data_IF_460854391111
#
_entry.id   IF_460854391111
#
_cell.length_a   1.000
_cell.length_b   1.000
_cell.length_c   1.000
_cell.angle_alpha   90.00
_cell.angle_beta   90.00
_cell.angle_gamma   90.00
#
_symmetry.space_group_name_H-M   'P 1'
#
loop_
_entity.id
_entity.type
_entity.pdbx_description
1 polymer ?
#
# COMPACT_ATOMS: atom_id res chain seq x y z
N UNK A 1 18.11 -4.29 26.62
CA UNK A 1 19.17 -3.78 26.51
C UNK A 1 19.88 -3.74 28.09
N UNK A 2 19.26 -3.21 29.04
CA UNK A 2 19.24 -3.60 30.64
C UNK A 2 19.92 -4.54 30.94
N UNK A 3 19.47 -6.10 30.90
CA UNK A 3 19.02 -7.33 31.59
C UNK A 3 20.82 -7.13 31.01
N UNK A 4 21.28 -7.57 29.69
CA UNK A 4 22.27 -7.91 29.43
C UNK A 4 23.74 -7.84 29.58
N UNK A 5 23.48 -6.57 29.77
CA UNK A 5 24.42 -5.30 30.70
C UNK A 5 24.91 -5.40 32.02
N UNK A 6 24.08 -5.53 32.90
CA UNK A 6 23.71 -6.11 34.25
C UNK A 6 24.21 -7.16 34.20
N UNK A 7 24.23 -8.88 33.66
CA UNK A 7 24.29 -10.12 33.37
C UNK A 7 26.07 -9.64 33.19
N UNK A 8 26.39 -9.20 32.41
CA UNK A 8 27.85 -9.36 31.89
C UNK A 8 28.90 -8.24 32.47
N UNK A 9 28.08 -7.34 33.46
CA UNK A 9 28.99 -6.84 34.58
C UNK A 9 28.88 -7.15 36.30
N UNK A 10 28.04 -8.16 36.06
CA UNK A 10 27.83 -9.45 37.29
C UNK A 10 29.18 -10.42 37.00
N UNK A 11 29.30 -11.06 35.96
CA UNK A 11 30.34 -11.96 35.23
C UNK A 11 31.72 -11.47 34.69
N UNK A 12 31.75 -9.88 34.98
CA UNK A 12 33.12 -9.06 34.67
C UNK A 12 33.93 -9.20 36.02
N UNK A 13 32.77 -8.98 37.21
CA UNK A 13 33.30 -8.59 38.86
C UNK A 13 33.64 -9.78 39.41
N UNK A 14 32.62 -11.15 39.02
CA UNK A 14 33.13 -12.29 39.48
C UNK A 14 34.40 -12.60 39.15
N UNK A 15 34.52 -12.58 37.67
CA UNK A 15 36.26 -13.27 37.30
C UNK A 15 37.13 -12.32 37.13
N UNK A 16 36.94 -11.05 37.77
CA UNK A 16 37.81 -10.10 38.07
C UNK A 16 38.24 -10.54 39.88
N UNK A 17 37.08 -10.80 40.71
CA UNK A 17 37.13 -11.17 41.70
C UNK A 17 38.74 -12.51 41.88
N UNK A 18 38.01 -13.79 40.92
CA UNK A 18 38.71 -15.05 40.69
C UNK A 18 40.05 -14.56 40.43
N UNK A 19 40.30 -14.19 39.26
CA UNK A 19 41.55 -13.71 39.06
C UNK A 19 42.79 -13.02 39.88
N UNK A 20 42.30 -12.03 40.77
CA UNK A 20 42.94 -11.62 41.90
C UNK A 20 43.03 -12.80 43.43
N UNK A 21 42.23 -13.34 43.24
CA UNK A 21 42.52 -14.15 44.29
C UNK A 21 43.26 -15.62 44.06
N UNK A 22 42.79 -15.81 43.04
CA UNK A 22 43.42 -17.38 42.58
C UNK A 22 44.94 -17.21 41.61
N UNK A 23 45.16 -16.43 41.23
CA UNK A 23 46.74 -15.64 40.58
C UNK A 23 47.06 -14.71 40.95
N UNK A 24 46.52 -13.24 40.70
CA UNK A 24 47.73 -12.14 41.46
C UNK A 24 48.11 -12.08 42.61
N UNK A 25 47.12 -12.22 43.56
CA UNK A 25 47.63 -12.23 45.27
C UNK A 25 48.49 -13.26 45.38
N UNK A 26 48.31 -14.38 45.31
CA UNK A 26 49.28 -15.53 45.41
C UNK A 26 50.79 -15.27 44.87
N UNK A 27 50.65 -14.89 43.83
CA UNK A 27 51.51 -14.87 42.80
C UNK A 27 52.53 -13.89 43.22
N UNK A 28 52.18 -12.58 43.72
CA UNK A 28 52.60 -11.28 44.62
C UNK A 28 53.59 -11.58 45.45
N UNK A 29 52.69 -12.43 46.74
CA UNK A 29 53.04 -12.26 48.14
C UNK A 29 53.79 -13.65 48.39
N UNK A 30 53.29 -14.37 47.49
CA UNK A 30 53.94 -16.37 47.97
C UNK A 30 55.11 -16.44 46.80
N UNK A 31 55.06 -15.94 45.54
CA UNK A 31 55.42 -16.36 44.15
C UNK A 31 54.85 -16.98 43.18
N UNK A 32 55.41 -18.45 42.78
CA UNK A 32 55.22 -19.37 41.61
C UNK A 32 54.94 -20.19 42.16
N UNK A 33 55.41 -21.22 43.55
CA UNK A 33 55.03 -22.11 43.91
C UNK A 33 54.03 -22.40 44.48
N UNK A 34 53.51 -21.36 45.39
CA UNK A 34 52.42 -20.94 46.52
C UNK A 34 51.35 -20.59 45.41
N UNK A 35 51.43 -20.27 44.31
CA UNK A 35 50.24 -20.25 43.10
C UNK A 35 49.58 -21.91 42.86
N UNK A 36 50.90 -22.55 42.24
CA UNK A 36 50.37 -23.80 41.99
C UNK A 36 50.08 -24.79 43.06
N UNK A 37 50.35 -24.41 43.90
CA UNK A 37 50.00 -26.01 45.29
C UNK A 37 48.17 -25.37 45.45
N UNK A 38 47.82 -24.13 45.53
CA UNK A 38 46.40 -23.41 45.26
C UNK A 38 45.71 -23.74 44.29
N UNK A 39 46.26 -23.86 43.10
CA UNK A 39 45.40 -24.46 41.88
C UNK A 39 45.65 -25.75 42.10
N UNK A 40 46.36 -26.75 42.78
CA UNK A 40 46.71 -28.05 42.28
C UNK A 40 45.20 -28.39 43.71
N UNK A 41 45.32 -27.58 44.65
CA UNK A 41 44.21 -27.74 45.63
C UNK A 41 42.48 -27.32 45.19
N UNK A 42 42.75 -26.32 44.52
CA UNK A 42 41.27 -26.12 43.91
C UNK A 42 41.07 -26.36 42.53
N UNK A 43 41.54 -27.55 41.89
CA UNK A 43 41.61 -28.39 40.57
C UNK A 43 40.33 -28.07 39.88
N UNK A 44 39.18 -28.84 40.52
CA UNK A 44 38.28 -28.63 40.12
C UNK A 44 37.08 -27.06 40.24
N UNK A 45 37.20 -26.66 40.81
CA UNK A 45 37.01 -25.13 40.94
C UNK A 45 37.99 -24.56 40.02
N UNK A 46 39.26 -24.46 39.58
CA UNK A 46 40.05 -23.42 38.21
C UNK A 46 39.21 -24.17 36.87
N UNK A 47 38.81 -26.04 36.86
CA UNK A 47 38.43 -26.21 35.72
C UNK A 47 36.67 -25.87 35.43
N UNK A 48 36.39 -25.71 36.47
CA UNK A 48 34.73 -25.22 36.10
C UNK A 48 34.86 -23.72 36.07
N UNK A 49 35.87 -22.85 36.22
CA UNK A 49 35.87 -21.63 36.11
C UNK A 49 36.65 -21.02 34.61
N UNK A 50 37.28 -21.94 34.12
CA UNK A 50 37.74 -21.91 32.47
C UNK A 50 36.38 -22.37 31.78
N UNK A 51 35.73 -23.59 31.86
CA UNK A 51 34.39 -23.78 31.48
C UNK A 51 33.38 -23.29 31.26
N UNK A 52 33.03 -22.43 32.41
CA UNK A 52 32.43 -21.31 32.42
C UNK A 52 32.53 -20.18 31.87
N UNK A 53 33.86 -20.09 31.68
CA UNK A 53 34.60 -18.64 30.52
C UNK A 53 34.54 -19.10 29.40
N UNK A 54 34.62 -20.29 28.88
CA UNK A 54 34.37 -20.84 27.39
C UNK A 54 33.42 -20.92 27.32
N UNK A 55 32.24 -21.10 27.97
CA UNK A 55 30.82 -20.97 27.26
C UNK A 55 30.27 -19.65 27.35
N UNK A 56 30.37 -18.78 28.14
CA UNK A 56 30.49 -17.06 28.05
C UNK A 56 30.97 -16.75 27.06
N UNK A 57 32.15 -16.81 26.33
CA UNK A 57 32.81 -16.47 25.21
C UNK A 57 31.73 -16.82 23.99
N UNK A 58 31.63 -18.37 24.02
CA UNK A 58 31.10 -19.00 22.89
C UNK A 58 29.23 -18.35 23.17
N UNK A 59 28.87 -18.64 24.20
CA UNK A 59 27.78 -17.88 23.85
C UNK A 59 27.24 -16.41 23.23
N UNK A 60 28.41 -15.34 23.93
CA UNK A 60 28.39 -14.07 23.69
C UNK A 60 28.84 -14.09 21.71
N UNK A 61 29.59 -14.78 21.29
CA UNK A 61 29.71 -14.90 19.69
C UNK A 61 28.55 -15.22 18.91
N UNK A 62 27.98 -16.36 19.72
CA UNK A 62 26.42 -16.97 19.31
C UNK A 62 25.21 -15.77 19.01
N UNK A 63 25.49 -15.11 19.92
CA UNK A 63 24.34 -14.20 20.27
C UNK A 63 24.77 -13.34 19.23
N UNK A 64 26.12 -12.46 19.36
CA UNK A 64 26.42 -11.59 17.85
C UNK A 64 26.00 -12.28 16.64
N UNK A 65 26.43 -13.35 15.99
CA UNK A 65 26.30 -13.89 14.87
C UNK A 65 24.65 -13.86 14.67
N UNK A 66 23.96 -14.10 15.85
CA UNK A 66 22.40 -14.46 15.64
C UNK A 66 21.82 -12.93 15.03
N UNK A 67 22.43 -11.85 15.62
CA UNK A 67 22.28 -10.28 15.88
C UNK A 67 22.53 -9.99 14.10
N UNK A 68 23.47 -10.35 13.64
CA UNK A 68 23.95 -10.12 12.33
C UNK A 68 23.10 -10.53 11.05
N UNK A 69 22.87 -12.01 11.41
CA UNK A 69 22.35 -13.09 10.24
C UNK A 69 20.82 -12.31 10.38
N UNK A 70 20.26 -12.07 11.43
CA UNK A 70 18.57 -11.36 11.53
C UNK A 70 19.06 -9.84 10.78
N UNK A 71 19.80 -9.23 10.82
CA UNK A 71 19.67 -8.00 10.27
C UNK A 71 20.13 -7.81 8.94
N UNK A 72 21.00 -9.21 8.37
CA UNK A 72 20.94 -9.21 7.11
C UNK A 72 19.78 -9.72 6.11
N UNK A 73 19.04 -10.56 7.24
CA UNK A 73 17.92 -11.01 6.58
C UNK A 73 16.98 -10.23 6.24
N UNK A 74 16.69 -9.16 7.68
CA UNK A 74 15.97 -8.28 6.99
C UNK A 74 16.28 -7.01 6.12
N UNK A 75 17.63 -7.19 5.60
CA UNK A 75 17.96 -6.47 4.70
C UNK A 75 17.85 -7.14 3.24
N UNK A 76 17.82 -8.03 3.14
CA UNK A 76 17.95 -8.75 2.11
C UNK A 76 16.11 -8.87 1.81
N UNK A 77 15.45 -9.15 2.58
CA UNK A 77 13.82 -9.53 2.33
C UNK A 77 13.10 -8.11 2.12
N UNK A 78 13.67 -6.68 2.24
CA UNK A 78 13.60 -5.67 1.86
C UNK A 78 13.99 -5.33 0.87
N UNK A 79 15.19 -5.41 0.19
CA UNK A 79 15.71 -5.69 -0.80
C UNK A 79 14.46 -6.21 -1.85
N UNK A 80 14.29 -7.73 -1.72
CA UNK A 80 13.39 -8.52 -2.49
C UNK A 80 12.27 -8.08 -2.64
N UNK A 81 11.69 -7.48 -1.65
CA UNK A 81 10.17 -6.21 -1.53
C UNK A 81 10.71 -5.58 -2.29
N UNK A 82 11.36 -4.73 -2.50
CA UNK A 82 11.71 -3.11 -3.23
C UNK A 82 11.76 -3.78 -4.42
N UNK A 83 12.37 -4.83 -4.96
CA UNK A 83 12.66 -5.29 -6.65
C UNK A 83 11.24 -5.49 -6.89
N UNK A 84 10.31 -6.49 -6.27
CA UNK A 84 9.19 -7.65 -6.64
C UNK A 84 8.34 -5.95 -6.44
N UNK A 85 7.98 -5.13 -5.91
CA UNK A 85 7.60 -3.45 -6.04
C UNK A 85 8.03 -3.44 -8.03
N UNK A 86 8.87 -2.40 -7.73
CA UNK A 86 9.35 -2.67 -8.95
C UNK A 86 8.73 -3.50 -10.23
N UNK A 87 9.42 -4.43 -10.03
CA UNK A 87 8.45 -5.63 -10.80
C UNK A 87 6.76 -5.45 -11.11
N UNK A 88 6.26 -5.48 -9.91
CA UNK A 88 4.75 -5.45 -9.81
C UNK A 88 3.98 -3.78 -10.53
N UNK A 89 4.83 -2.87 -10.04
CA UNK A 89 4.66 -1.58 -10.41
C UNK A 89 4.50 -1.05 -12.11
N UNK A 90 5.37 -1.83 -12.42
CA UNK A 90 5.92 -1.57 -14.20
C UNK A 90 4.53 -1.98 -14.88
N UNK A 91 3.87 -3.13 -14.57
CA UNK A 91 2.52 -3.57 -14.82
C UNK A 91 1.29 -2.58 -14.62
N UNK A 92 1.62 -1.43 -13.62
CA UNK A 92 0.25 -0.67 -13.27
C UNK A 92 -0.11 0.10 -13.67
N UNK A 93 0.90 0.62 -14.89
CA UNK A 93 0.18 1.79 -16.40
C UNK A 93 -1.39 1.03 -17.21
N UNK A 94 -0.61 -0.53 -16.74
CA UNK A 94 -1.44 -0.95 -18.11
C UNK A 94 -3.05 -1.54 -17.14
N UNK A 95 -2.75 -1.98 -16.09
CA UNK A 95 -4.02 -2.23 -15.09
C UNK A 95 -5.03 -1.34 -15.15
N UNK A 96 -4.33 -0.31 -14.87
CA UNK A 96 -5.02 1.48 -14.51
C UNK A 96 -5.74 1.42 -16.16
N UNK A 97 -4.89 1.43 -17.12
CA UNK A 97 -5.53 1.53 -18.78
C UNK A 97 -6.74 1.00 -18.51
N UNK A 98 -7.26 -0.24 -18.53
CA UNK A 98 -7.53 -1.47 -18.56
C UNK A 98 -9.09 -0.84 -17.86
N UNK A 99 -8.40 -0.35 -17.20
CA UNK A 99 -10.04 0.33 -15.56
C UNK A 99 -10.51 1.75 -16.42
N UNK A 100 -9.66 2.30 -16.53
CA UNK A 100 -9.67 3.54 -17.27
C UNK A 100 -10.93 3.85 -18.31
N UNK A 101 -10.31 2.61 -19.37
CA UNK A 101 -11.11 2.65 -20.54
C UNK A 101 -12.67 2.20 -20.01
N UNK A 102 -12.65 1.36 -19.41
CA UNK A 102 -13.94 0.67 -19.16
C UNK A 102 -14.95 2.00 -18.70
N UNK A 103 -14.38 2.29 -17.09
CA UNK A 103 -15.02 3.56 -16.70
C UNK A 103 -15.12 5.13 -18.08
N UNK A 104 -14.58 5.11 -19.00
CA UNK A 104 -14.46 5.38 -20.04
C UNK A 104 -15.92 5.23 -20.84
N UNK A 105 -16.24 3.74 -21.36
CA UNK A 105 -17.00 3.49 -21.98
C UNK A 105 -18.32 4.00 -21.59
N UNK A 106 -18.29 3.33 -20.08
CA UNK A 106 -19.68 3.49 -19.07
C UNK A 106 -19.84 4.96 -19.60
N UNK A 107 -19.26 5.88 -19.42
CA UNK A 107 -19.25 7.41 -19.23
C UNK A 107 -19.44 7.68 -20.42
N UNK A 108 -19.33 7.71 -21.48
CA UNK A 108 -20.08 7.85 -22.62
C UNK A 108 -21.14 7.39 -22.96
N UNK A 109 -21.88 6.18 -22.85
CA UNK A 109 -22.70 5.60 -22.48
C UNK A 109 -23.91 6.47 -22.04
N UNK A 110 -24.07 6.34 -20.82
CA UNK A 110 -24.24 7.58 -19.74
C UNK A 110 -24.90 8.69 -20.28
N UNK A 111 -23.85 9.24 -21.07
CA UNK A 111 -23.81 10.69 -21.61
C UNK A 111 -24.67 11.25 -22.57
N UNK A 112 -24.53 9.79 -23.54
CA UNK A 112 -25.51 9.47 -24.72
C UNK A 112 -26.90 9.02 -24.40
N UNK A 113 -27.06 8.63 -23.11
CA UNK A 113 -28.39 8.34 -22.20
C UNK A 113 -29.22 9.27 -22.16
N UNK A 114 -28.02 10.48 -21.27
CA UNK A 114 -28.74 11.54 -20.65
C UNK A 114 -29.03 12.55 -21.83
N UNK A 115 -27.97 13.15 -22.49
CA UNK A 115 -28.82 13.82 -23.70
C UNK A 115 -30.01 13.47 -25.25
N UNK A 116 -29.79 11.99 -25.19
CA UNK A 116 -31.41 11.75 -25.66
C UNK A 116 -32.26 11.75 -24.72
N UNK A 117 -32.34 11.20 -23.55
CA UNK A 117 -33.50 11.69 -22.47
C UNK A 117 -34.18 12.96 -22.66
N UNK A 118 -32.98 13.59 -22.51
CA UNK A 118 -33.40 15.14 -22.77
C UNK A 118 -33.85 16.05 -24.07
N UNK A 119 -33.65 15.33 -24.48
CA UNK A 119 -34.16 15.37 -26.23
C UNK A 119 -35.40 14.72 -26.20
N UNK A 120 -36.00 14.02 -25.67
CA UNK A 120 -37.17 12.83 -25.63
C UNK A 120 -37.53 12.11 -24.54
N UNK A 121 -37.79 12.33 -23.43
CA UNK A 121 -37.64 11.70 -22.38
C UNK A 121 -38.57 10.59 -22.06
N UNK A 122 -39.61 9.96 -23.08
CA UNK A 122 -40.14 9.21 -23.49
C UNK A 122 -39.72 7.81 -23.65
N UNK A 123 -39.10 7.51 -24.89
CA UNK A 123 -38.79 6.63 -25.42
C UNK A 123 -38.08 5.21 -24.50
N UNK A 124 -38.49 4.23 -24.49
CA UNK A 124 -38.28 3.10 -23.97
C UNK A 124 -37.17 2.45 -24.84
N UNK A 125 -36.73 2.48 -26.02
CA UNK A 125 -35.94 2.51 -27.03
C UNK A 125 -34.56 2.77 -26.67
N UNK A 126 -34.42 3.92 -25.60
CA UNK A 126 -33.34 4.42 -24.86
C UNK A 126 -32.56 4.00 -24.36
N UNK A 127 -33.30 3.40 -23.39
CA UNK A 127 -33.25 2.19 -22.10
C UNK A 127 -32.84 0.98 -22.60
N UNK A 128 -33.53 0.39 -23.62
CA UNK A 128 -32.92 -0.83 -24.53
C UNK A 128 -31.43 -0.84 -24.97
N UNK A 129 -31.64 0.38 -25.57
CA UNK A 129 -30.20 0.44 -26.59
C UNK A 129 -29.06 1.22 -25.42
N UNK A 130 -29.26 1.55 -23.82
CA UNK A 130 -28.57 1.55 -22.81
C UNK A 130 -28.03 -0.01 -22.16
N UNK A 131 -28.67 -0.69 -21.83
CA UNK A 131 -28.58 -1.79 -21.37
C UNK A 131 -27.71 -2.43 -22.38
N UNK A 132 -28.07 -2.40 -23.94
CA UNK A 132 -27.38 -3.31 -24.94
C UNK A 132 -25.70 -3.04 -24.67
N UNK A 133 -25.90 -1.62 -24.77
CA UNK A 133 -24.23 -0.87 -24.89
C UNK A 133 -23.30 -0.84 -23.58
N UNK A 134 -24.08 -1.37 -22.36
CA UNK A 134 -23.32 -2.22 -21.24
C UNK A 134 -23.05 -3.43 -21.18
N UNK A 135 -23.98 -4.29 -22.09
CA UNK A 135 -23.67 -5.57 -21.88
C UNK A 135 -22.28 -5.81 -22.95
N UNK A 136 -22.17 -5.13 -24.11
CA UNK A 136 -21.07 -4.96 -24.71
C UNK A 136 -19.77 -4.38 -24.31
N UNK A 137 -19.68 -3.68 -22.95
CA UNK A 137 -18.70 -2.94 -22.71
C UNK A 137 -17.86 -4.19 -21.92
N UNK A 138 -16.29 -3.77 -22.68
CA UNK A 138 -15.38 -4.51 -21.85
C UNK A 138 -15.16 -4.69 -20.37
N UNK A 139 -15.67 -5.25 -19.60
CA UNK A 139 -15.03 -5.50 -17.70
C UNK A 139 -14.01 -5.14 -17.51
N UNK A 140 -12.78 -4.83 -16.99
CA UNK A 140 -11.73 -4.89 -16.55
C UNK A 140 -11.52 -5.87 -16.16
N UNK A 141 -10.46 -6.48 -16.63
CA UNK A 141 -9.51 -8.08 -16.29
C UNK A 141 -8.38 -8.41 -16.04
N UNK A 142 -7.89 -8.74 -15.08
CA UNK A 142 -6.50 -9.27 -14.82
C UNK A 142 -5.59 -7.99 -14.43
N UNK A 143 -6.07 -7.05 -13.59
CA UNK A 143 -5.36 -6.03 -12.83
C UNK A 143 -5.51 -6.46 -11.25
N UNK A 144 -5.77 -7.70 -10.88
CA UNK A 144 -6.02 -7.96 -9.72
C UNK A 144 -4.17 -8.41 -9.35
N UNK A 145 -4.15 -8.95 -10.35
CA UNK A 145 -2.16 -9.70 -9.95
C UNK A 145 -1.65 -8.82 -9.62
N UNK A 146 -1.72 -7.76 -10.42
CA UNK A 146 -0.95 -6.23 -10.73
C UNK A 146 -1.29 -5.46 -9.10
N UNK A 147 -2.56 -5.52 -8.91
CA UNK A 147 -2.76 -4.18 -7.87
C UNK A 147 -2.24 -5.27 -6.25
N UNK A 148 -2.50 -6.61 -6.20
CA UNK A 148 -2.06 -7.46 -5.39
C UNK A 148 -0.71 -7.52 -4.62
N UNK A 149 0.01 -7.25 -6.00
CA UNK A 149 1.54 -7.63 -5.39
C UNK A 149 2.08 -6.19 -5.45
N UNK A 150 1.16 -4.72 -6.50
CA UNK A 150 1.59 -3.68 -5.87
C UNK A 150 1.68 -3.31 -3.65
N UNK A 151 0.49 -3.91 -3.63
CA UNK A 151 -0.13 -3.56 -2.67
C UNK A 151 0.44 -4.14 -1.27
N UNK A 152 0.83 -5.42 -1.67
CA UNK A 152 1.72 -6.63 -0.87
C UNK A 152 3.04 -6.06 -0.45
N UNK A 153 3.98 -5.06 -1.73
CA UNK A 153 5.19 -4.90 -1.41
C UNK A 153 5.41 -3.30 -1.27
N UNK A 154 4.08 -2.51 -1.66
CA UNK A 154 4.20 -1.13 -1.51
C UNK A 154 4.74 -0.70 0.28
N UNK A 155 5.09 0.84 0.44
CA UNK A 155 5.11 1.33 1.59
C UNK A 155 3.85 1.54 2.41
N UNK A 156 3.10 1.80 3.52
CA UNK A 156 1.82 1.29 4.33
C UNK A 156 0.86 2.59 4.12
N UNK A 157 1.76 3.60 3.38
CA UNK A 157 1.04 4.95 2.85
C UNK A 157 -0.07 4.37 1.69
N UNK A 158 1.04 4.04 0.75
CA UNK A 158 0.76 3.96 -0.94
C UNK A 158 0.15 2.85 -1.47
N UNK A 159 -0.15 1.70 -0.24
CA UNK A 159 -0.52 0.22 -0.27
C UNK A 159 -2.41 0.85 0.27
N UNK A 160 -2.38 1.68 1.53
CA UNK A 160 -3.59 2.25 1.59
C UNK A 160 -4.66 2.75 0.75
N UNK A 161 -3.73 4.17 -0.13
CA UNK A 161 -4.49 4.28 -1.27
C UNK A 161 -4.34 3.26 -1.99
N UNK A 162 -3.90 2.31 -2.71
CA UNK A 162 -3.87 1.26 -3.30
C UNK A 162 -5.15 0.46 -3.28
N UNK A 163 -5.03 0.18 -1.60
CA UNK A 163 -6.62 -0.95 -1.65
C UNK A 163 -8.14 -0.01 -1.62
N UNK A 164 -7.54 1.53 -1.49
CA UNK A 164 -9.06 2.30 -1.65
C UNK A 164 -9.11 2.48 -2.67
N UNK A 165 -8.75 2.35 -3.66
CA UNK A 165 -9.15 2.38 -5.54
C UNK A 165 -9.45 1.00 -5.39
N UNK A 166 -9.28 -0.20 -4.99
CA UNK A 166 -9.25 -1.08 -5.14
C UNK A 166 -10.88 -1.70 -4.62
N UNK A 167 -11.31 -0.54 -4.07
CA UNK A 167 -12.66 -0.61 -3.17
C UNK A 167 -13.94 -0.15 -3.87
N UNK A 168 -12.77 1.33 -4.56
CA UNK A 168 -13.62 2.18 -5.48
C UNK A 168 -13.64 1.21 -6.71
N UNK A 169 -13.09 0.66 -7.43
CA UNK A 169 -13.11 -0.26 -8.70
C UNK A 169 -14.11 -1.45 -8.39
N UNK A 170 -14.51 -1.66 -7.28
CA UNK A 170 -15.39 -2.96 -6.78
C UNK A 170 -16.98 -2.40 -6.51
N UNK A 171 -16.81 -1.14 -6.16
CA UNK A 171 -18.08 -0.18 -6.05
C UNK A 171 -18.32 0.45 -7.16
N UNK A 172 -17.46 0.87 -8.08
CA UNK A 172 -17.77 1.24 -9.41
C UNK A 172 -18.67 -0.02 -10.50
N UNK A 173 -17.83 -1.04 -10.24
CA UNK A 173 -18.11 -2.27 -11.44
C UNK A 173 -19.66 -2.93 -10.89
N UNK A 174 -19.63 -3.19 -9.34
CA UNK A 174 -21.21 -3.22 -8.87
C UNK A 174 -22.78 -2.13 -9.16
N UNK A 175 -22.11 -0.86 -9.45
CA UNK A 175 -23.28 0.38 -9.99
C UNK A 175 -23.17 -0.17 -11.33
N UNK A 176 -21.59 -0.06 -12.12
CA UNK A 176 -22.17 0.02 -13.46
C UNK A 176 -23.01 -1.26 -14.15
N UNK A 177 -22.82 -2.70 -13.40
CA UNK A 177 -23.84 -3.65 -13.74
C UNK A 177 -25.03 -3.65 -13.51
N UNK A 178 -25.69 -2.60 -12.97
CA UNK A 178 -26.51 -2.45 -12.66
C UNK A 178 -27.99 -2.12 -14.03
N UNK A 179 -27.10 -0.95 -14.78
CA UNK A 179 -27.12 -0.78 -16.57
C UNK A 179 -27.39 -2.64 -17.24
N UNK A 180 -26.57 -2.86 -16.76
CA UNK A 180 -26.67 -4.33 -17.80
C UNK A 180 -28.25 -5.13 -18.14
N UNK A 181 -28.97 -5.00 -16.71
CA UNK A 181 -29.74 -5.83 -16.26
C UNK A 181 -31.06 -4.74 -15.96
N UNK A 182 -31.20 -3.65 -15.63
CA UNK A 182 -32.43 -3.13 -15.05
C UNK A 182 -33.32 -2.71 -16.50
N UNK A 183 -34.45 -3.11 -16.18
CA UNK A 183 -35.34 -2.88 -17.08
C UNK A 183 -35.93 -0.79 -17.20
N UNK A 184 -35.50 -0.16 -15.59
CA UNK A 184 -36.23 1.08 -15.96
C UNK A 184 -34.81 1.58 -14.86
N UNK A 185 -34.38 2.42 -15.54
CA UNK A 185 -33.29 3.09 -14.87
C UNK A 185 -33.71 4.92 -14.53
N UNK A 186 -33.53 5.45 -13.20
CA UNK A 186 -34.52 6.43 -13.19
C UNK A 186 -33.15 7.52 -13.81
N UNK A 187 -33.76 8.79 -14.77
CA UNK A 187 -32.51 9.68 -15.08
C UNK A 187 -31.91 10.37 -14.18
N UNK A 188 -32.67 10.32 -12.65
CA UNK A 188 -31.57 11.01 -12.28
C UNK A 188 -30.50 10.44 -11.67
N UNK A 189 -30.25 8.85 -11.72
CA UNK A 189 -29.58 7.66 -11.20
C UNK A 189 -28.56 7.54 -12.16
N UNK A 190 -29.11 8.03 -13.38
CA UNK A 190 -27.93 7.95 -14.56
C UNK A 190 -27.01 9.05 -14.73
N UNK A 191 -27.70 9.98 -14.36
CA UNK A 191 -27.20 11.54 -14.13
C UNK A 191 -25.83 11.61 -13.04
N UNK A 192 -26.16 10.87 -11.97
CA UNK A 192 -25.83 10.58 -10.90
C UNK A 192 -24.37 9.92 -11.15
N UNK A 193 -24.64 8.26 -11.96
CA UNK A 193 -23.48 7.75 -12.42
C UNK A 193 -22.89 7.96 -13.91
N UNK A 194 -23.60 8.93 -13.80
CA UNK A 194 -22.42 9.76 -15.15
C UNK A 194 -21.41 11.00 -14.87
N UNK A 195 -21.86 11.59 -13.51
CA UNK A 195 -20.76 12.69 -12.71
C UNK A 195 -20.25 11.39 -11.90
N UNK A 196 -20.62 10.35 -10.79
CA UNK A 196 -19.30 9.51 -10.47
C UNK A 196 -18.77 8.50 -11.52
N UNK A 197 -18.99 8.41 -12.42
CA UNK A 197 -18.12 7.68 -13.29
C UNK A 197 -16.74 8.40 -13.92
N UNK A 198 -17.34 9.97 -13.79
CA UNK A 198 -15.92 10.80 -14.19
C UNK A 198 -15.44 10.78 -13.18
N UNK A 199 -15.82 11.09 -11.96
CA UNK A 199 -15.10 11.17 -10.26
C UNK A 199 -14.30 10.23 -10.22
N UNK A 200 -14.83 8.83 -11.03
CA UNK A 200 -13.78 7.86 -10.48
C UNK A 200 -12.46 7.73 -11.82
N UNK A 201 -12.69 7.90 -12.63
CA UNK A 201 -11.57 8.85 -13.86
C UNK A 201 -10.82 9.48 -13.44
N UNK A 202 -10.63 10.40 -12.55
CA UNK A 202 -10.29 11.41 -11.82
C UNK A 202 -9.27 10.82 -11.01
N UNK A 203 -9.88 10.01 -10.21
CA UNK A 203 -9.83 8.81 -9.07
C UNK A 203 -8.25 7.91 -9.80
N UNK A 204 -8.49 7.07 -11.06
CA UNK A 204 -7.49 6.41 -11.40
C UNK A 204 -6.39 7.42 -12.48
N UNK A 205 -6.75 8.59 -12.69
CA UNK A 205 -5.78 9.45 -13.33
C UNK A 205 -5.14 9.79 -12.79
N UNK A 206 -5.21 9.79 -11.13
CA UNK A 206 -3.88 10.59 -9.93
C UNK A 206 -3.13 9.14 -9.83
N UNK A 207 -3.21 8.10 -10.44
CA UNK A 207 -2.28 6.82 -9.84
C UNK A 207 -1.30 6.93 -11.15
N UNK A 208 -1.54 7.16 -11.96
CA UNK A 208 -0.39 7.37 -13.09
C UNK A 208 0.70 8.29 -13.13
N UNK A 209 0.61 9.16 -12.58
CA UNK A 209 2.17 9.82 -11.55
C UNK A 209 2.92 8.55 -10.85
N UNK A 210 2.74 7.72 -9.82
CA UNK A 210 3.16 6.70 -8.96
C UNK A 210 3.19 5.64 -9.76
N UNK A 211 2.48 5.09 -10.65
CA UNK A 211 2.67 3.82 -11.85
C UNK A 211 3.91 3.88 -12.48
N UNK A 212 3.76 5.48 -13.01
CA UNK A 212 5.57 6.08 -13.62
C UNK A 212 6.05 6.31 -13.07
N UNK A 213 6.37 7.00 -12.62
CA UNK A 213 7.54 7.62 -11.86
C UNK A 213 7.81 6.95 -10.14
N UNK A 214 7.10 6.35 -9.30
CA UNK A 214 7.12 5.96 -8.41
C UNK A 214 6.73 6.97 -7.26
N UNK A 215 6.80 8.30 -7.68
CA UNK A 215 5.91 9.41 -7.04
C UNK A 215 5.16 9.12 -6.00
N UNK A 216 4.92 9.68 -4.68
CA UNK A 216 3.98 9.45 -3.67
C UNK A 216 2.60 9.63 -4.49
N UNK A 217 1.56 8.68 -4.71
CA UNK A 217 0.24 9.10 -4.97
C UNK A 217 -0.68 10.58 -4.26
N UNK A 218 -0.52 11.44 -5.44
CA UNK A 218 -1.18 13.25 -5.28
C UNK A 218 -2.39 12.73 -6.29
N UNK A 219 -3.38 13.17 -4.85
CA UNK A 219 -5.05 12.93 -5.93
C UNK A 219 -4.90 14.41 -6.65
N UNK A 220 -5.54 13.89 -7.83
CA UNK A 220 -5.71 15.10 -9.04
C UNK A 220 -6.62 16.37 -8.45
N UNK A 221 -6.77 17.57 -7.72
CA UNK A 221 -7.76 18.12 -7.35
C UNK A 221 -8.57 17.65 -8.86
N UNK A 222 -10.10 17.87 -8.66
CA UNK A 222 -10.87 17.89 -9.32
C UNK A 222 -12.30 18.75 -9.06
N UNK A 223 -11.48 20.11 -9.44
CA UNK A 223 -12.62 21.20 -8.97
C UNK A 223 -14.17 21.07 -9.92
N UNK A 224 -15.08 22.00 -9.96
CA UNK A 224 -16.47 21.66 -10.95
C UNK A 224 -16.26 21.76 -12.47
N UNK A 225 -14.83 22.63 -12.65
CA UNK A 225 -14.56 23.09 -13.85
C UNK A 225 -14.21 22.17 -14.58
N UNK A 226 -13.14 21.30 -13.80
CA UNK A 226 -12.99 20.06 -14.36
C UNK A 226 -13.61 19.35 -14.66
N UNK A 227 -14.75 19.08 -14.15
CA UNK A 227 -15.66 17.76 -14.35
C UNK A 227 -16.46 18.59 -15.54
N UNK A 228 -16.99 19.28 -16.11
CA UNK A 228 -17.78 19.98 -17.29
C UNK A 228 -16.63 20.20 -17.90
N UNK A 229 -14.86 20.71 -18.15
CA UNK A 229 -14.53 20.23 -19.17
C UNK A 229 -14.30 18.26 -19.29
N UNK A 230 -14.54 17.87 -18.40
CA UNK A 230 -14.47 16.08 -19.07
C UNK A 230 -15.78 15.81 -19.72
N UNK A 231 -16.88 16.57 -19.03
CA UNK A 231 -18.26 15.52 -19.72
C UNK A 231 -18.41 16.62 -21.35
N UNK A 232 -18.03 18.01 -21.70
CA UNK A 232 -17.55 18.39 -22.99
C UNK A 232 -16.69 17.63 -23.63
N UNK A 233 -15.73 16.82 -23.17
CA UNK A 233 -14.50 16.17 -24.26
C UNK A 233 -14.97 14.49 -24.59
N UNK A 234 -16.27 14.26 -23.56
CA UNK A 234 -16.54 13.00 -23.92
C UNK A 234 -17.43 13.06 -25.33
N UNK A 235 -17.58 13.45 -25.68
CA UNK A 235 -18.37 13.89 -27.42
C UNK A 235 -17.82 14.86 -27.81
N UNK A 236 -18.55 15.16 -29.16
CA UNK A 236 -18.36 16.90 -30.16
C UNK A 236 -19.16 17.72 -29.15
N UNK A 237 -20.05 17.56 -28.71
CA UNK A 237 -21.24 18.64 -28.52
C UNK A 237 -20.80 19.35 -27.33
N UNK A 238 -20.16 20.49 -27.11
CA UNK A 238 -19.32 21.20 -26.20
C UNK A 238 -20.54 22.06 -25.81
N UNK A 239 -21.80 22.60 -26.58
CA UNK A 239 -22.50 23.28 -25.45
C UNK A 239 -23.66 22.69 -24.90
N UNK A 240 -23.54 21.37 -24.62
CA UNK A 240 -25.04 21.21 -23.82
C UNK A 240 -24.54 20.91 -21.96
N UNK A 241 -23.23 21.06 -21.65
CA UNK A 241 -22.74 20.73 -20.41
C UNK A 241 -21.85 22.20 -20.25
N UNK A 242 -22.70 23.21 -19.39
CA UNK A 242 -21.89 23.92 -18.72
C UNK A 242 -22.45 24.57 -17.56
N UNK A 243 -22.27 24.63 -16.85
CA UNK A 243 -21.83 25.32 -15.39
C UNK A 243 -23.67 26.35 -15.57
N UNK A 244 -24.98 26.03 -14.94
CA UNK A 244 -25.99 26.76 -14.87
C UNK A 244 -26.95 26.27 -15.51
N UNK A 245 -26.65 25.00 -16.86
CA UNK A 245 -27.63 24.61 -17.55
C UNK A 245 -28.63 23.99 -17.17
N UNK A 246 -27.80 22.76 -15.99
CA UNK A 246 -29.06 21.58 -15.18
C UNK A 246 -28.67 21.63 -13.77
N UNK A 247 -29.39 22.24 -13.40
CA UNK A 247 -29.45 22.31 -11.60
C UNK A 247 -29.26 20.56 -11.00
N UNK A 248 -29.83 20.05 -11.41
CA UNK A 248 -29.65 18.37 -10.81
C UNK A 248 -27.91 17.73 -11.69
N UNK A 249 -27.76 18.71 -12.76
CA UNK A 249 -26.08 17.94 -12.84
C UNK A 249 -25.18 18.80 -11.92
N UNK A 250 -25.25 19.98 -11.39
CA UNK A 250 -24.71 20.98 -10.62
C UNK A 250 -24.49 20.32 -9.29
N UNK A 251 -25.55 19.94 -9.11
CA UNK A 251 -25.98 19.34 -7.43
C UNK A 251 -24.83 17.90 -7.64
N UNK A 252 -24.85 17.28 -8.20
CA UNK A 252 -24.16 16.07 -8.47
C UNK A 252 -22.51 16.69 -8.95
N UNK A 253 -22.14 17.35 -9.63
CA UNK A 253 -21.14 17.76 -9.74
C UNK A 253 -20.11 18.35 -8.17
N UNK A 254 -20.97 19.36 -7.58
CA UNK A 254 -20.58 20.10 -6.26
C UNK A 254 -20.59 18.84 -5.41
N UNK A 255 -21.47 17.87 -5.44
CA UNK A 255 -21.16 16.66 -4.35
C UNK A 255 -20.01 16.13 -4.71
N UNK A 256 -19.49 15.66 -5.37
CA UNK A 256 -18.64 14.75 -6.07
C UNK A 256 -17.20 15.63 -6.13
N UNK A 257 -16.89 16.74 -6.66
CA UNK A 257 -16.21 18.04 -6.36
C UNK A 257 -16.08 18.05 -4.90
N UNK A 258 -16.41 17.90 -3.79
CA UNK A 258 -15.91 18.30 -2.40
C UNK A 258 -15.97 17.19 -1.73
N UNK A 259 -16.35 15.67 -2.56
CA UNK A 259 -15.69 14.33 -2.00
C UNK A 259 -14.18 14.14 -1.99
N UNK A 260 -13.80 14.90 -3.12
CA UNK A 260 -12.23 15.10 -3.59
C UNK A 260 -11.10 15.87 -2.33
N UNK A 261 -12.25 17.03 -2.03
CA UNK A 261 -11.44 17.64 -0.96
C UNK A 261 -11.32 16.96 0.61
N UNK A 262 -12.02 16.64 0.64
CA UNK A 262 -12.01 15.61 2.20
C UNK A 262 -11.23 14.12 2.08
N UNK A 263 -11.17 13.66 0.77
CA UNK A 263 -10.13 12.91 1.02
C UNK A 263 -8.47 13.44 0.68
N UNK A 264 -8.04 14.19 0.72
CA UNK A 264 -7.10 14.92 0.88
C UNK A 264 -6.42 15.62 1.85
N UNK A 265 -7.66 15.62 3.27
CA UNK A 265 -6.78 15.33 4.59
C UNK A 265 -6.81 14.31 5.42
#
# INVERSE_FOLDING_TARGET
MRIKLFIGLIFSVFFGWYLCSMVLIPLATEGYQSTLKIWFEWQTFNAGMVALLAAAITAGIAINLDAQARKLEKERARCESKRNFIAARAFLPHALANIDTYAQQCSTSLRSFYLANRLSPRSDEHKEDLAKEFSEHAKPNGFEPTFRDCIKYAEDENSEKMTQLLVELQVFLSRMSEFENEKSIPSNYALEMLVYSIHFQFRVASFYGFARKGTEIELTPSDQSAYYVRLSTLGDDHEAFSLGNDHSLDRYVERYSKLNELINH
#
